data_IF_238302624234
#
_entry.id   IF_238302624234
#
_cell.length_a   1.000
_cell.length_b   1.000
_cell.length_c   1.000
_cell.angle_alpha   90.00
_cell.angle_beta   90.00
_cell.angle_gamma   90.00
#
_symmetry.space_group_name_H-M   'P 1'
#
loop_
_entity.id
_entity.type
_entity.pdbx_description
1 polymer ?
#
# COMPACT_ATOMS: atom_id res chain seq x y z
N UNK A 1 -9.39 5.74 -69.88
CA UNK A 1 -9.79 5.53 -68.40
C UNK A 1 -8.39 6.18 -67.84
N UNK A 2 -7.03 5.49 -68.10
CA UNK A 2 -5.61 5.43 -67.75
C UNK A 2 -5.54 7.38 -67.48
N UNK A 3 -6.07 8.01 -68.52
CA UNK A 3 -6.05 9.24 -68.40
C UNK A 3 -6.69 10.02 -67.59
N UNK A 4 -8.00 9.66 -67.03
CA UNK A 4 -8.51 10.12 -66.26
C UNK A 4 -8.40 10.45 -65.13
N UNK A 5 -7.77 9.07 -64.18
CA UNK A 5 -7.37 8.71 -63.16
C UNK A 5 -5.92 9.19 -62.93
N UNK A 6 -4.85 9.54 -63.51
CA UNK A 6 -3.84 10.64 -63.91
C UNK A 6 -4.09 11.76 -63.88
N UNK A 7 -5.08 12.27 -64.21
CA UNK A 7 -5.78 13.84 -64.08
C UNK A 7 -6.52 14.03 -62.35
N UNK A 8 -7.23 13.16 -61.77
CA UNK A 8 -7.94 13.06 -60.54
C UNK A 8 -7.30 12.32 -59.52
N UNK A 9 -5.68 11.76 -59.52
CA UNK A 9 -4.87 10.98 -58.99
C UNK A 9 -5.77 9.93 -58.03
N UNK A 10 -6.70 9.83 -58.55
CA UNK A 10 -7.71 8.67 -57.75
C UNK A 10 -8.07 7.49 -58.63
N UNK A 11 -8.05 6.52 -57.54
CA UNK A 11 -8.38 5.11 -58.85
C UNK A 11 -9.62 4.14 -57.67
N UNK A 12 -10.58 3.68 -57.62
CA UNK A 12 -11.35 2.93 -57.13
C UNK A 12 -10.93 1.58 -56.60
N UNK A 13 -11.07 0.76 -55.56
CA UNK A 13 -10.37 0.07 -55.39
C UNK A 13 -10.56 -1.24 -55.96
N UNK A 14 -12.04 -1.51 -55.98
CA UNK A 14 -12.17 -2.57 -56.55
C UNK A 14 -11.82 -2.88 -57.97
N UNK A 15 -11.65 -1.72 -58.77
CA UNK A 15 -10.76 -1.51 -60.49
C UNK A 15 -9.41 -1.86 -60.29
N UNK A 16 -9.06 -1.41 -58.98
CA UNK A 16 -7.27 -1.41 -59.17
C UNK A 16 -7.14 -3.23 -58.65
N UNK A 17 -8.40 -3.64 -58.16
CA UNK A 17 -7.92 -4.97 -57.44
C UNK A 17 -7.36 -5.91 -58.94
N UNK A 18 -8.72 -5.72 -59.55
CA UNK A 18 -9.06 -6.46 -60.87
C UNK A 18 -7.74 -6.16 -61.86
N UNK A 19 -6.69 -5.53 -61.72
CA UNK A 19 -6.24 -5.17 -62.60
C UNK A 19 -4.68 -6.12 -62.77
N UNK A 20 -4.50 -6.35 -63.61
CA UNK A 20 -2.79 -7.56 -63.73
C UNK A 20 -2.12 -6.37 -62.97
N UNK A 21 -0.97 -7.28 -62.09
CA UNK A 21 0.25 -6.88 -62.03
C UNK A 21 1.35 -6.09 -62.54
N UNK A 22 1.62 -6.46 -63.75
CA UNK A 22 2.44 -5.18 -64.68
C UNK A 22 1.81 -4.25 -65.16
N UNK A 23 0.09 -3.94 -64.98
CA UNK A 23 -0.99 -2.68 -64.96
C UNK A 23 -0.34 -2.21 -64.38
N UNK A 24 -0.77 -2.52 -62.67
CA UNK A 24 -0.63 -2.07 -61.60
C UNK A 24 0.42 -1.05 -61.20
N UNK A 25 1.76 -1.78 -61.72
CA UNK A 25 2.72 -1.14 -61.73
C UNK A 25 3.44 0.06 -62.78
N UNK A 26 2.74 -0.08 -64.22
CA UNK A 26 3.07 0.95 -64.55
C UNK A 26 2.08 2.29 -64.67
N UNK A 27 0.92 1.89 -63.64
CA UNK A 27 -0.14 2.99 -63.09
C UNK A 27 0.43 3.48 -62.05
N UNK A 28 0.87 3.29 -60.89
CA UNK A 28 1.78 3.41 -60.04
C UNK A 28 2.85 4.92 -60.66
N UNK A 29 3.85 4.03 -61.63
CA UNK A 29 5.19 4.54 -62.31
C UNK A 29 4.29 6.04 -62.94
N UNK A 30 3.83 6.23 -63.35
CA UNK A 30 2.80 7.40 -64.23
C UNK A 30 2.35 8.57 -63.56
N UNK A 31 1.61 7.53 -61.99
CA UNK A 31 0.89 8.36 -61.10
C UNK A 31 1.77 9.48 -60.32
N UNK A 32 3.23 8.73 -60.29
CA UNK A 32 4.47 9.12 -59.32
C UNK A 32 4.78 9.88 -60.71
N UNK A 33 5.14 9.88 -61.96
CA UNK A 33 5.14 10.98 -62.23
C UNK A 33 4.69 12.46 -62.43
N UNK A 34 3.68 12.17 -62.67
CA UNK A 34 2.13 13.50 -62.47
C UNK A 34 2.28 13.71 -61.20
N UNK A 35 2.65 13.38 -59.95
CA UNK A 35 2.47 13.64 -58.63
C UNK A 35 4.13 15.10 -58.53
N UNK A 36 5.12 14.54 -59.26
CA UNK A 36 6.06 15.07 -59.08
C UNK A 36 6.33 16.17 -60.37
N UNK A 37 5.35 15.92 -61.21
CA UNK A 37 5.27 17.16 -62.23
C UNK A 37 4.50 17.99 -62.04
N UNK A 38 3.52 17.83 -61.09
CA UNK A 38 2.47 18.70 -60.27
C UNK A 38 2.86 19.32 -59.30
N UNK A 39 3.66 19.00 -58.43
CA UNK A 39 4.86 18.85 -57.54
C UNK A 39 5.69 20.03 -57.97
N UNK A 40 6.60 20.40 -59.08
CA UNK A 40 7.40 20.96 -59.57
C UNK A 40 6.75 22.17 -60.11
N UNK A 41 5.54 21.89 -61.21
CA UNK A 41 4.92 22.72 -61.15
C UNK A 41 4.36 24.22 -60.39
N UNK A 42 4.20 23.78 -59.28
CA UNK A 42 3.61 24.01 -58.04
C UNK A 42 5.13 24.77 -57.26
N UNK A 43 5.87 24.22 -57.04
CA UNK A 43 6.98 24.57 -56.65
C UNK A 43 7.37 25.60 -57.35
N UNK A 44 7.53 25.73 -58.33
CA UNK A 44 8.03 26.64 -59.68
C UNK A 44 7.30 28.26 -59.56
N UNK A 45 5.85 27.78 -60.20
CA UNK A 45 4.74 29.27 -59.61
C UNK A 45 5.04 29.96 -58.09
N UNK A 46 5.22 29.48 -57.10
CA UNK A 46 5.20 29.31 -55.81
C UNK A 46 6.59 29.88 -55.22
N UNK A 47 7.56 29.91 -56.07
CA UNK A 47 8.87 30.40 -56.63
C UNK A 47 8.84 32.23 -57.60
N UNK A 48 7.98 31.48 -58.18
CA UNK A 48 7.81 33.01 -59.40
C UNK A 48 6.84 34.27 -58.70
N UNK A 49 5.79 32.82 -57.54
CA UNK A 49 4.78 34.19 -56.74
C UNK A 49 5.58 35.00 -55.54
N UNK A 50 6.74 34.00 -55.21
CA UNK A 50 8.00 34.63 -54.01
C UNK A 50 8.22 36.33 -54.83
N UNK A 51 9.37 35.95 -56.20
CA UNK A 51 10.24 36.79 -56.06
C UNK A 51 9.05 37.75 -56.75
N UNK A 52 8.01 38.01 -57.23
CA UNK A 52 7.06 38.64 -57.46
C UNK A 52 6.77 39.99 -56.44
N UNK A 53 5.80 39.24 -54.80
CA UNK A 53 5.72 39.40 -53.65
C UNK A 53 7.22 40.29 -53.11
N UNK A 54 8.55 39.90 -53.41
CA UNK A 54 9.70 40.51 -52.71
C UNK A 54 9.28 42.34 -53.77
N UNK A 55 8.95 42.48 -54.28
CA UNK A 55 8.27 43.81 -54.60
C UNK A 55 7.83 45.04 -54.07
N UNK A 56 6.92 44.63 -53.30
CA UNK A 56 5.47 45.39 -52.19
C UNK A 56 6.44 45.82 -50.48
N UNK A 57 6.42 47.00 -50.63
CA UNK A 57 6.74 47.26 -49.49
C UNK A 57 5.62 47.05 -48.66
N UNK A 58 6.16 46.26 -47.41
CA UNK A 58 5.06 45.58 -46.69
C UNK A 58 5.36 46.71 -45.49
N UNK A 59 3.43 47.15 -45.42
CA UNK A 59 3.56 48.22 -44.27
C UNK A 59 3.64 47.72 -43.15
N UNK A 60 4.67 48.68 -42.17
CA UNK A 60 5.27 48.54 -40.55
C UNK A 60 4.80 47.62 -39.65
N UNK A 61 3.92 47.05 -39.86
CA UNK A 61 3.27 46.23 -38.42
C UNK A 61 3.15 44.88 -38.73
N UNK A 62 3.91 44.23 -39.52
CA UNK A 62 4.08 42.22 -38.79
C UNK A 62 5.31 42.35 -38.25
N UNK A 63 5.04 41.68 -37.25
CA UNK A 63 6.60 40.77 -35.99
C UNK A 63 7.00 39.89 -37.39
N UNK A 64 8.41 40.73 -37.93
CA UNK A 64 9.03 39.68 -38.76
C UNK A 64 10.12 38.61 -37.79
N UNK A 65 10.42 37.55 -37.97
CA UNK A 65 11.89 36.87 -37.41
C UNK A 65 12.83 36.66 -38.32
N UNK A 66 13.51 37.26 -38.17
CA UNK A 66 14.68 36.87 -38.62
C UNK A 66 15.70 35.97 -37.91
N UNK A 67 16.19 35.22 -38.69
CA UNK A 67 17.13 34.11 -38.24
C UNK A 67 18.56 35.12 -37.81
N UNK A 68 19.30 34.39 -37.13
CA UNK A 68 20.73 35.21 -36.89
C UNK A 68 21.77 34.48 -38.02
N UNK A 69 22.12 35.39 -38.66
CA UNK A 69 23.18 34.63 -39.81
C UNK A 69 24.60 34.43 -39.23
N UNK A 70 25.32 33.41 -39.43
CA UNK A 70 26.75 32.96 -38.93
C UNK A 70 27.63 34.04 -39.51
N UNK A 71 29.08 33.60 -39.64
CA UNK A 71 29.89 34.33 -40.25
C UNK A 71 29.87 33.98 -42.18
N UNK A 72 29.79 33.00 -42.01
CA UNK A 72 29.53 32.25 -43.52
C UNK A 72 27.81 32.38 -44.53
N UNK A 73 27.06 33.53 -43.56
CA UNK A 73 25.96 33.90 -43.98
C UNK A 73 24.99 33.08 -44.23
N UNK A 74 25.65 31.36 -43.66
CA UNK A 74 24.34 30.84 -43.21
C UNK A 74 23.55 30.95 -41.67
N UNK A 75 22.54 30.19 -41.72
CA UNK A 75 21.84 30.18 -40.39
C UNK A 75 22.51 30.00 -39.25
N UNK A 76 22.53 30.37 -37.92
CA UNK A 76 23.56 30.05 -36.79
C UNK A 76 22.48 29.19 -36.37
N UNK A 77 23.38 27.93 -35.73
CA UNK A 77 22.67 26.97 -35.38
C UNK A 77 24.00 26.69 -34.44
N UNK A 78 22.81 26.43 -32.55
CA UNK A 78 23.23 26.12 -31.46
C UNK A 78 23.08 24.82 -31.49
N UNK A 79 24.76 24.13 -31.26
CA UNK A 79 24.60 22.43 -30.80
C UNK A 79 24.81 22.54 -29.87
N UNK A 80 24.03 21.79 -28.90
CA UNK A 80 24.10 21.46 -27.37
C UNK A 80 25.52 20.56 -27.17
N UNK A 81 26.35 21.03 -26.15
CA UNK A 81 27.85 19.92 -26.57
C UNK A 81 28.56 20.06 -26.96
N UNK A 82 28.67 20.97 -27.98
CA UNK A 82 29.84 21.34 -29.05
C UNK A 82 30.40 22.42 -28.48
N UNK A 83 29.83 23.16 -28.11
CA UNK A 83 30.88 24.64 -27.36
C UNK A 83 31.58 23.88 -26.35
N UNK A 84 32.66 24.72 -26.50
CA UNK A 84 33.63 24.33 -25.00
C UNK A 84 33.27 24.50 -23.32
N UNK A 85 32.46 25.16 -23.31
CA UNK A 85 31.70 25.45 -21.87
C UNK A 85 30.29 24.09 -21.59
N UNK A 86 29.97 23.39 -22.36
CA UNK A 86 28.68 22.61 -22.67
C UNK A 86 29.54 21.33 -22.54
N UNK A 87 28.05 20.74 -21.67
CA UNK A 87 28.67 19.54 -21.11
C UNK A 87 28.33 18.97 -22.01
N UNK A 88 29.34 17.60 -22.89
CA UNK A 88 28.55 16.93 -23.72
C UNK A 88 28.01 15.58 -23.36
N UNK A 89 27.01 15.50 -24.56
CA UNK A 89 25.88 14.39 -24.28
C UNK A 89 25.89 13.58 -23.49
N UNK A 90 26.94 13.10 -23.78
CA UNK A 90 27.44 11.42 -22.78
C UNK A 90 27.52 11.58 -21.24
N UNK A 91 27.84 13.14 -21.20
CA UNK A 91 28.32 13.34 -19.18
C UNK A 91 26.71 14.10 -18.93
N UNK A 92 25.93 14.34 -20.12
CA UNK A 92 24.66 14.49 -19.24
C UNK A 92 23.93 13.89 -18.99
N UNK A 93 24.16 12.44 -19.86
CA UNK A 93 23.25 10.77 -19.62
C UNK A 93 24.13 10.41 -18.43
N UNK A 94 25.46 10.49 -18.70
CA UNK A 94 25.83 10.03 -17.50
C UNK A 94 25.31 10.53 -15.81
N UNK A 95 25.25 11.64 -16.12
CA UNK A 95 24.56 12.58 -14.64
C UNK A 95 23.48 12.03 -14.66
N UNK A 96 22.20 12.32 -15.51
CA UNK A 96 21.36 11.50 -15.24
C UNK A 96 20.95 10.38 -14.44
N UNK A 97 21.91 9.00 -15.18
CA UNK A 97 21.73 7.97 -15.09
C UNK A 97 22.28 7.94 -13.41
N UNK A 98 23.41 8.54 -13.14
CA UNK A 98 23.41 9.05 -11.43
C UNK A 98 22.47 8.97 -10.67
N UNK A 99 22.20 10.44 -10.91
CA UNK A 99 20.73 10.45 -10.30
C UNK A 99 19.58 9.52 -10.18
N UNK A 100 19.09 8.98 -11.03
CA UNK A 100 17.80 7.76 -11.45
C UNK A 100 18.55 6.93 -10.43
N UNK A 101 19.62 5.86 -10.69
CA UNK A 101 20.16 5.24 -9.92
C UNK A 101 20.55 5.90 -8.21
N UNK A 102 20.52 6.63 -7.82
CA UNK A 102 20.54 7.17 -6.34
C UNK A 102 19.19 7.37 -6.00
N UNK A 103 18.57 8.06 -6.93
CA UNK A 103 16.93 7.94 -6.03
C UNK A 103 16.33 6.44 -5.98
N UNK A 104 16.68 5.47 -6.91
CA UNK A 104 16.37 4.39 -6.61
C UNK A 104 16.67 3.71 -5.55
N UNK A 105 18.54 3.46 -5.04
CA UNK A 105 18.91 3.65 -3.97
C UNK A 105 18.04 3.91 -2.95
N UNK A 106 17.87 5.15 -2.71
CA UNK A 106 17.09 5.25 -1.43
C UNK A 106 15.76 5.38 -0.85
N UNK A 107 15.36 4.89 -2.57
CA UNK A 107 13.65 4.65 -2.31
C UNK A 107 13.20 3.18 -2.27
N UNK A 108 14.60 1.78 -2.22
CA UNK A 108 15.02 0.72 -2.00
C UNK A 108 15.26 0.85 -0.41
N UNK A 109 16.30 1.67 0.02
CA UNK A 109 16.77 1.70 1.41
C UNK A 109 15.48 2.52 2.43
N UNK A 110 14.51 3.18 1.61
CA UNK A 110 13.46 3.57 2.60
C UNK A 110 11.83 2.66 3.05
N UNK A 111 12.15 1.97 1.55
CA UNK A 111 10.99 0.44 1.72
C UNK A 111 11.67 -0.63 2.61
N UNK A 112 13.08 -0.64 2.79
CA UNK A 112 13.67 -1.44 4.07
C UNK A 112 13.40 -1.25 5.21
N UNK A 113 13.56 0.29 5.17
CA UNK A 113 13.53 0.77 6.96
C UNK A 113 12.07 0.53 7.48
N UNK A 114 11.48 0.64 6.77
CA UNK A 114 9.85 0.93 6.73
C UNK A 114 9.36 -0.51 7.39
N UNK A 115 9.94 -1.18 6.29
CA UNK A 115 9.85 -3.01 6.78
C UNK A 115 10.58 -3.28 8.32
N UNK A 116 11.88 -3.38 8.10
CA UNK A 116 12.42 -3.44 9.65
C UNK A 116 11.44 -2.55 10.77
N UNK A 117 11.29 -1.56 10.56
CA UNK A 117 10.31 -0.59 11.77
C UNK A 117 9.03 -1.35 11.82
N UNK A 118 8.55 -1.56 10.93
CA UNK A 118 6.91 -2.72 11.44
C UNK A 118 7.19 -3.77 12.12
N UNK A 119 8.52 -4.80 11.37
CA UNK A 119 8.51 -5.77 11.99
C UNK A 119 9.35 -6.26 13.96
N UNK A 120 10.28 -4.79 14.04
CA UNK A 120 10.21 -4.18 15.55
C UNK A 120 9.09 -3.43 15.80
N UNK A 121 8.23 -2.68 15.52
CA UNK A 121 7.13 -2.59 16.03
C UNK A 121 5.97 -3.50 16.61
N UNK A 122 5.87 -4.60 15.60
CA UNK A 122 4.86 -5.77 15.50
C UNK A 122 6.01 -6.72 16.86
N UNK A 123 7.25 -6.63 17.05
CA UNK A 123 7.78 -7.59 18.09
C UNK A 123 8.06 -7.09 19.48
N UNK A 124 7.49 -5.86 19.34
CA UNK A 124 7.40 -4.74 20.70
C UNK A 124 5.87 -5.29 21.08
N UNK A 125 4.74 -5.08 20.43
CA UNK A 125 3.49 -5.36 20.49
C UNK A 125 3.33 -6.78 20.95
N UNK A 126 4.29 -7.57 20.26
CA UNK A 126 4.13 -8.97 21.03
C UNK A 126 4.84 -9.30 22.55
N UNK A 127 5.69 -8.62 22.86
CA UNK A 127 6.48 -8.38 24.29
C UNK A 127 5.41 -7.48 24.70
N UNK A 128 4.75 -6.66 24.89
CA UNK A 128 4.07 -5.80 25.60
C UNK A 128 2.39 -7.14 25.74
N UNK A 129 1.91 -7.43 25.12
CA UNK A 129 1.23 -8.77 25.22
C UNK A 129 1.69 -9.77 25.53
N UNK A 130 3.26 -10.44 25.50
CA UNK A 130 3.81 -11.33 27.24
C UNK A 130 3.26 -10.75 28.04
N UNK A 131 3.98 -9.22 28.49
CA UNK A 131 3.92 -8.64 29.76
C UNK A 131 2.73 -8.64 30.23
N UNK A 132 1.75 -8.26 29.70
CA UNK A 132 -0.05 -7.92 29.74
C UNK A 132 -0.35 -9.72 30.46
N UNK A 133 -0.12 -10.55 29.19
CA UNK A 133 -0.76 -11.79 29.88
C UNK A 133 0.31 -12.20 31.20
N UNK A 134 1.14 -11.76 31.20
CA UNK A 134 2.10 -12.89 32.73
C UNK A 134 1.28 -12.12 33.49
N UNK A 135 1.14 -10.79 33.68
CA UNK A 135 0.87 -9.76 34.81
C UNK A 135 -0.75 -10.67 34.83
N UNK A 136 -1.73 -11.02 33.94
CA UNK A 136 -3.26 -11.34 34.35
C UNK A 136 -2.94 -13.03 35.28
N UNK A 137 -2.15 -13.71 34.19
CA UNK A 137 -1.40 -15.15 34.94
C UNK A 137 -1.02 -15.24 36.79
N UNK A 138 -0.48 -13.64 36.39
CA UNK A 138 0.18 -13.74 38.01
C UNK A 138 -1.19 -13.28 39.15
N UNK A 139 -1.65 -12.25 38.50
CA UNK A 139 -2.90 -11.98 39.22
C UNK A 139 -4.17 -12.81 39.51
N UNK A 140 -4.28 -13.86 38.83
CA UNK A 140 -4.94 -14.95 38.64
C UNK A 140 -4.57 -16.14 39.76
N UNK A 141 -3.32 -16.24 39.55
CA UNK A 141 -2.56 -17.04 40.68
C UNK A 141 -2.62 -16.48 42.03
N UNK A 142 -2.51 -15.26 42.33
CA UNK A 142 -2.63 -14.67 43.58
C UNK A 142 -4.15 -14.69 44.13
N UNK A 143 -4.89 -14.16 43.26
CA UNK A 143 -6.44 -14.75 43.61
C UNK A 143 -6.78 -15.80 44.26
N UNK A 144 -5.78 -16.99 43.31
CA UNK A 144 -6.48 -18.16 43.50
C UNK A 144 -5.92 -18.42 45.22
N UNK A 145 -4.45 -18.04 45.38
CA UNK A 145 -3.77 -18.18 46.81
C UNK A 145 -4.35 -17.90 47.65
N UNK A 146 -5.24 -16.38 47.48
CA UNK A 146 -6.35 -15.89 48.36
C UNK A 146 -7.31 -16.89 48.45
N UNK A 147 -8.26 -17.00 47.76
CA UNK A 147 -9.15 -18.26 47.68
C UNK A 147 -8.89 -19.21 48.60
N UNK A 148 -7.92 -19.81 48.59
CA UNK A 148 -7.61 -20.65 48.76
C UNK A 148 -6.74 -21.06 50.63
N UNK A 149 -6.55 -19.71 50.93
CA UNK A 149 -6.02 -19.18 51.88
C UNK A 149 -7.28 -18.99 52.84
N UNK A 150 -8.14 -18.18 52.17
CA UNK A 150 -9.90 -17.79 52.50
C UNK A 150 -10.46 -19.07 53.00
N UNK A 151 -10.26 -20.36 52.27
CA UNK A 151 -11.36 -21.27 52.38
C UNK A 151 -10.28 -22.14 53.10
N UNK A 152 -9.01 -22.57 53.59
CA UNK A 152 -8.52 -23.04 54.65
C UNK A 152 -8.67 -22.38 56.08
N UNK A 153 -8.97 -21.27 56.06
CA UNK A 153 -9.46 -20.18 57.39
C UNK A 153 -10.82 -21.01 57.80
N UNK A 154 -11.59 -20.80 56.65
CA UNK A 154 -13.30 -20.80 56.84
C UNK A 154 -12.94 -22.73 57.48
N UNK A 155 -12.28 -23.05 56.35
CA UNK A 155 -12.58 -25.20 57.64
C UNK A 155 -12.00 -25.16 58.80
N UNK A 156 -10.81 -24.31 58.81
CA UNK A 156 -10.82 -24.34 60.49
C UNK A 156 -11.40 -23.83 61.03
N UNK A 157 -12.86 -22.79 61.16
CA UNK A 157 -13.61 -22.40 61.87
C UNK A 157 -14.77 -23.21 62.36
N UNK A 158 -14.69 -23.97 61.03
CA UNK A 158 -15.73 -24.91 60.45
C UNK A 158 -15.23 -26.19 61.61
N UNK A 159 -14.19 -26.32 61.52
CA UNK A 159 -13.85 -27.51 62.91
C UNK A 159 -13.87 -27.06 64.13
N UNK A 160 -13.75 -26.20 64.40
CA UNK A 160 -13.68 -25.27 65.78
C UNK A 160 -15.08 -25.02 66.11
N UNK A 161 -16.23 -24.82 65.39
CA UNK A 161 -17.77 -24.80 65.79
C UNK A 161 -18.13 -26.39 65.68
N UNK A 162 -17.35 -27.47 65.16
CA UNK A 162 -17.75 -28.99 65.30
C UNK A 162 -17.78 -29.56 66.64
N UNK A 163 -16.01 -29.11 67.22
CA UNK A 163 -15.48 -29.03 68.37
C UNK A 163 -16.50 -28.83 69.64
N UNK A 164 -16.67 -27.16 69.00
CA UNK A 164 -17.71 -26.89 70.52
C UNK A 164 -18.67 -27.09 70.23
N UNK A 165 -19.92 -27.61 69.22
CA UNK A 165 -21.12 -28.32 69.17
C UNK A 165 -21.00 -29.69 69.85
N UNK A 166 -19.74 -30.81 69.59
CA UNK A 166 -19.62 -32.14 70.36
C UNK A 166 -19.46 -31.60 71.69
N UNK A 167 -18.97 -31.21 71.97
CA UNK A 167 -18.54 -30.73 73.67
C UNK A 167 -19.74 -29.83 74.31
N UNK A 168 -20.71 -29.21 73.58
CA UNK A 168 -21.72 -28.64 74.30
C UNK A 168 -23.26 -30.03 74.64
N UNK A 169 -23.11 -30.74 72.98
CA UNK A 169 -23.92 -31.98 73.09
C UNK A 169 -23.44 -32.78 74.06
N UNK A 170 -21.87 -33.46 74.38
CA UNK A 170 -21.29 -34.30 75.83
C UNK A 170 -21.95 -33.56 77.08
N UNK A 171 -22.15 -32.29 76.90
CA UNK A 171 -22.38 -31.57 78.53
C UNK A 171 -24.15 -31.71 78.23
N UNK A 172 -24.98 -31.64 77.36
CA UNK A 172 -25.99 -31.95 77.61
C UNK A 172 -26.52 -33.44 77.55
N UNK A 173 -25.95 -34.26 76.91
CA UNK A 173 -26.05 -35.38 77.72
C UNK A 173 -25.62 -36.08 79.08
N UNK A 174 -24.33 -35.17 79.48
CA UNK A 174 -24.06 -35.84 80.40
C UNK A 174 -25.07 -35.24 81.98
N UNK A 175 -25.89 -33.77 81.26
CA UNK A 175 -26.76 -33.35 82.44
C UNK A 175 -28.31 -34.19 81.82
N UNK A 176 -28.52 -34.45 80.84
CA UNK A 176 -29.36 -35.70 80.53
C UNK A 176 -29.40 -37.03 81.37
N UNK A 177 -28.24 -37.35 81.11
CA UNK A 177 -28.02 -38.25 82.44
C UNK A 177 -27.85 -38.51 83.67
N UNK A 178 -27.56 -37.38 84.37
CA UNK A 178 -27.56 -37.13 85.36
C UNK A 178 -29.33 -36.69 86.05
N UNK A 179 -29.63 -35.83 85.45
CA UNK A 179 -31.39 -35.78 85.60
C UNK A 179 -32.40 -36.86 85.69
N UNK A 180 -32.02 -38.26 84.28
CA UNK A 180 -32.28 -39.49 84.37
C UNK A 180 -32.28 -40.15 85.44
N UNK A 181 -30.57 -39.93 86.66
CA UNK A 181 -30.51 -40.86 87.54
C UNK A 181 -30.96 -40.31 88.51
N UNK A 182 -31.14 -39.01 88.53
CA UNK A 182 -31.87 -38.55 89.99
C UNK A 182 -33.39 -38.81 89.62
N UNK A 183 -34.47 -38.79 88.58
CA UNK A 183 -35.61 -39.42 88.46
C UNK A 183 -35.99 -40.73 88.57
N UNK A 184 -34.87 -41.29 88.92
CA UNK A 184 -34.60 -43.01 88.73
C UNK A 184 -34.44 -43.18 90.72
N UNK A 185 -33.66 -42.56 91.19
CA UNK A 185 -33.56 -42.02 92.33
C UNK A 185 -34.73 -41.46 93.13
N UNK A 186 -35.34 -40.99 92.01
CA UNK A 186 -36.52 -40.49 93.28
C UNK A 186 -38.28 -41.33 92.82
N UNK A 187 -37.69 -42.47 92.33
CA UNK A 187 -38.67 -43.19 92.04
C UNK A 187 -38.42 -43.95 92.36
N UNK A 188 -37.26 -44.67 92.95
CA UNK A 188 -37.16 -45.49 94.31
C UNK A 188 -37.04 -45.25 95.86
N UNK A 189 -37.22 -43.98 96.02
CA UNK A 189 -37.42 -43.34 97.22
C UNK A 189 -39.06 -42.88 97.14
N UNK A 190 -39.92 -42.54 96.36
CA UNK A 190 -41.15 -43.53 95.90
C UNK A 190 -41.53 -44.63 96.10
N UNK A 191 -41.09 -45.23 95.61
CA UNK A 191 -41.31 -47.22 95.65
C UNK A 191 -41.03 -47.28 96.97
N UNK A 192 -40.37 -46.96 97.81
CA UNK A 192 -39.88 -47.43 99.26
C UNK A 192 -40.92 -46.12 100.20
N UNK A 193 -41.49 -45.40 100.24
CA UNK A 193 -42.58 -44.63 100.92
C UNK A 193 -43.95 -45.40 100.57
N UNK A 194 -43.81 -46.48 99.80
CA UNK A 194 -45.58 -46.89 98.77
C UNK A 194 -45.39 -48.25 99.76
N UNK A 195 -44.11 -48.87 100.38
CA UNK A 195 -44.11 -50.18 101.28
C UNK A 195 -44.44 -50.06 102.66
N UNK A 196 -44.52 -48.95 103.28
CA UNK A 196 -44.71 -48.75 104.60
C UNK A 196 -46.24 -48.10 104.18
#
# INVERSE_FOLDING_TARGET
>A
MLQQILKDMYIEPEILAELAEDQKQVLFYKMREEQIRRWKLREEKLEEDEKKKQKKPVKDNKKQVDFLKGRDGCEWVWIMGEHKNDKTIEQILEEEAKTIALKQAEAESETLRLKEEAELKKKMEEQRQQVIREKEKHEVEMRRKQEEAELYQSIKEARLAVEKMELENRKQEDDKRRQLIEIEEEEKRAKRRSRE
#
